data_IF_610224805992
#
_entry.id   IF_610224805992
#
_cell.length_a   1.000
_cell.length_b   1.000
_cell.length_c   1.000
_cell.angle_alpha   90.00
_cell.angle_beta   90.00
_cell.angle_gamma   90.00
#
_symmetry.space_group_name_H-M   'P 1'
#
loop_
_entity.id
_entity.type
_entity.pdbx_description
1 polymer ?
#
# COMPACT_ATOMS: atom_id res chain seq x y z
N UNK A 1 2.81 -5.60 -29.46
CA UNK A 1 3.24 -5.01 -30.73
C UNK A 1 2.99 -4.08 -30.72
N UNK A 2 4.00 -3.04 -31.40
CA UNK A 2 3.41 -1.66 -31.97
C UNK A 2 2.17 -1.42 -32.44
N UNK A 3 1.09 -2.06 -32.59
CA UNK A 3 -0.65 -1.90 -32.97
C UNK A 3 -0.82 -2.27 -31.98
N UNK A 4 -0.48 -2.36 -30.77
CA UNK A 4 -1.72 -2.30 -29.63
C UNK A 4 -2.08 -3.69 -29.07
N UNK A 5 -1.87 -4.56 -29.91
CA UNK A 5 -2.34 -6.16 -30.08
C UNK A 5 -1.79 -6.63 -29.11
N UNK A 6 -2.35 -7.74 -28.39
CA UNK A 6 -2.34 -9.15 -27.56
C UNK A 6 -0.91 -9.81 -28.08
N UNK A 7 0.06 -9.92 -27.07
CA UNK A 7 0.93 -10.90 -27.70
C UNK A 7 0.89 -12.40 -27.20
N UNK A 8 1.55 -13.09 -27.42
CA UNK A 8 1.78 -14.29 -26.88
C UNK A 8 2.75 -14.25 -26.08
N UNK A 9 3.21 -14.11 -24.74
CA UNK A 9 4.33 -14.04 -24.01
C UNK A 9 4.25 -14.84 -22.84
N UNK A 10 5.18 -15.60 -22.77
CA UNK A 10 5.65 -16.43 -21.26
C UNK A 10 6.97 -16.06 -21.22
N UNK A 11 6.79 -16.74 -19.18
CA UNK A 11 8.47 -15.92 -18.31
C UNK A 11 7.88 -16.46 -17.32
N UNK A 12 8.58 -16.04 -15.85
CA UNK A 12 9.17 -15.81 -15.14
C UNK A 12 8.90 -14.59 -14.19
N UNK A 13 8.47 -14.71 -12.82
CA UNK A 13 9.07 -13.28 -11.73
C UNK A 13 9.95 -13.90 -10.94
N UNK A 14 10.92 -13.13 -10.95
CA UNK A 14 11.82 -13.38 -10.09
C UNK A 14 12.19 -12.54 -8.81
N UNK A 15 11.26 -12.91 -7.81
CA UNK A 15 11.35 -12.37 -6.82
C UNK A 15 12.47 -11.85 -6.10
N UNK A 16 13.12 -11.11 -5.06
CA UNK A 16 13.85 -10.45 -4.35
C UNK A 16 13.35 -10.32 -3.34
N UNK A 17 13.37 -11.44 -2.15
CA UNK A 17 12.57 -11.05 -0.68
C UNK A 17 13.45 -11.13 0.39
N UNK A 18 13.76 -10.18 0.99
CA UNK A 18 14.30 -10.17 2.15
C UNK A 18 15.96 -10.01 1.60
N UNK A 19 16.34 -10.33 0.31
CA UNK A 19 17.61 -10.17 -0.30
C UNK A 19 17.73 -12.08 -0.81
N UNK A 20 16.64 -12.53 -0.82
CA UNK A 20 16.79 -14.02 -1.40
C UNK A 20 15.93 -14.13 -2.73
N UNK A 21 16.74 -14.73 -3.71
CA UNK A 21 15.97 -15.02 -4.76
C UNK A 21 15.26 -16.08 -5.17
N UNK A 22 13.58 -15.89 -5.47
CA UNK A 22 13.18 -16.95 -5.71
C UNK A 22 12.15 -16.77 -7.24
N UNK A 23 12.69 -17.54 -8.06
CA UNK A 23 11.63 -18.13 -8.87
C UNK A 23 10.62 -18.51 -9.07
N UNK A 24 9.25 -17.64 -9.63
CA UNK A 24 8.37 -18.10 -9.51
C UNK A 24 7.90 -18.04 -11.04
N UNK A 25 7.26 -19.01 -11.87
CA UNK A 25 6.62 -19.89 -12.91
C UNK A 25 5.53 -18.96 -13.46
N UNK A 26 5.18 -17.83 -14.00
CA UNK A 26 4.12 -17.23 -14.64
C UNK A 26 3.12 -18.12 -15.33
N UNK A 27 2.03 -18.22 -15.00
CA UNK A 27 0.32 -19.56 -15.54
C UNK A 27 -0.07 -17.77 -16.51
N UNK A 28 -0.85 -18.68 -17.63
CA UNK A 28 -1.31 -17.69 -18.23
C UNK A 28 -2.87 -17.84 -17.60
N UNK A 29 -3.97 -16.54 -17.19
CA UNK A 29 -4.99 -16.72 -16.70
C UNK A 29 -5.62 -15.36 -17.14
N UNK A 30 -6.38 -15.48 -18.56
CA UNK A 30 -7.40 -14.68 -19.21
C UNK A 30 -6.24 -13.98 -20.16
N UNK A 31 -6.32 -13.23 -20.03
CA UNK A 31 -5.28 -12.05 -20.70
C UNK A 31 -4.15 -11.54 -19.40
N UNK A 32 -3.97 -12.48 -18.32
CA UNK A 32 -3.07 -11.68 -17.43
C UNK A 32 -1.81 -13.22 -17.32
N UNK A 33 -0.79 -12.62 -16.75
CA UNK A 33 0.26 -13.47 -16.35
C UNK A 33 -0.19 -13.79 -15.04
N UNK A 34 0.01 -14.96 -14.22
CA UNK A 34 -0.32 -14.53 -12.85
C UNK A 34 0.93 -15.89 -11.99
N UNK A 35 1.08 -14.91 -11.11
CA UNK A 35 2.55 -16.07 -9.94
C UNK A 35 1.96 -15.33 -8.70
N UNK A 36 1.98 -16.17 -8.08
CA UNK A 36 1.68 -16.42 -6.76
C UNK A 36 2.97 -16.95 -5.89
N UNK A 37 3.68 -15.78 -4.43
CA UNK A 37 4.79 -16.10 -3.93
C UNK A 37 3.84 -16.10 -2.39
N UNK A 38 4.15 -16.84 -1.26
CA UNK A 38 3.88 -16.43 -0.20
C UNK A 38 5.27 -15.42 0.27
N UNK A 39 4.94 -13.86 0.33
CA UNK A 39 5.41 -12.70 0.94
C UNK A 39 4.90 -12.58 2.23
N UNK A 40 6.13 -11.88 3.14
CA UNK A 40 5.04 -11.24 4.41
C UNK A 40 4.90 -9.37 4.33
N UNK A 41 4.56 -8.63 5.67
CA UNK A 41 4.31 -7.27 5.44
C UNK A 41 6.00 -6.70 5.65
N UNK A 42 6.54 -7.92 6.34
CA UNK A 42 8.12 -7.00 6.50
C UNK A 42 9.12 -7.31 5.55
N UNK A 43 8.72 -8.23 4.43
CA UNK A 43 9.57 -8.33 3.19
C UNK A 43 9.84 -7.44 2.17
N UNK A 44 11.14 -7.16 2.19
CA UNK A 44 11.11 -5.94 0.98
C UNK A 44 11.30 -6.95 -0.12
N UNK A 45 9.94 -6.91 -1.18
CA UNK A 45 9.99 -6.96 -2.55
C UNK A 45 10.65 -6.58 -3.72
N UNK A 46 11.87 -7.20 -4.26
CA UNK A 46 11.17 -6.41 -5.63
C UNK A 46 11.25 -7.59 -6.60
N UNK A 47 10.54 -7.33 -7.42
CA UNK A 47 10.07 -8.26 -8.34
C UNK A 47 11.09 -7.81 -10.04
N UNK A 48 11.72 -8.84 -10.08
CA UNK A 48 11.69 -9.02 -12.24
C UNK A 48 11.01 -9.77 -13.01
N UNK A 49 10.51 -9.20 -13.45
CA UNK A 49 9.59 -9.74 -14.51
C UNK A 49 10.46 -9.99 -16.09
N UNK A 50 10.46 -11.13 -15.83
CA UNK A 50 11.20 -12.15 -17.28
C UNK A 50 10.38 -12.83 -18.25
N UNK A 51 10.11 -11.87 -19.44
CA UNK A 51 9.11 -12.12 -20.48
C UNK A 51 9.93 -12.75 -21.63
N UNK A 52 9.28 -13.55 -22.58
CA UNK A 52 9.57 -13.70 -23.89
C UNK A 52 8.69 -13.86 -24.43
N UNK A 53 8.75 -13.21 -25.03
CA UNK A 53 7.91 -12.36 -26.50
C UNK A 53 8.18 -12.50 -27.55
N UNK A 54 7.68 -13.58 -28.70
CA UNK A 54 8.03 -14.19 -29.78
C UNK A 54 9.50 -14.22 -29.73
N UNK A 55 10.16 -15.09 -28.56
CA UNK A 55 11.28 -15.67 -28.71
C UNK A 55 12.34 -14.17 -27.95
N UNK A 56 11.66 -13.15 -28.15
CA UNK A 56 12.75 -12.02 -27.62
C UNK A 56 12.82 -11.64 -26.17
N UNK A 57 13.39 -11.79 -25.46
CA UNK A 57 13.54 -11.23 -23.97
C UNK A 57 12.74 -10.20 -23.63
N UNK A 58 12.24 -9.65 -22.77
CA UNK A 58 11.56 -8.17 -22.01
C UNK A 58 11.96 -8.64 -20.52
N UNK A 59 12.41 -7.90 -19.76
CA UNK A 59 12.72 -7.58 -18.65
C UNK A 59 12.51 -6.01 -18.28
N UNK A 60 11.43 -5.83 -16.86
CA UNK A 60 10.81 -5.31 -16.11
C UNK A 60 11.08 -5.49 -14.82
N UNK A 61 11.22 -3.95 -13.98
CA UNK A 61 11.94 -4.10 -12.35
C UNK A 61 10.91 -3.91 -11.58
N UNK A 62 10.67 -4.16 -10.53
CA UNK A 62 9.16 -3.52 -10.08
C UNK A 62 9.63 -3.92 -8.61
N UNK A 63 9.64 -2.43 -7.67
CA UNK A 63 10.23 -2.47 -6.69
C UNK A 63 9.12 -2.27 -5.69
N UNK A 64 8.84 -3.20 -4.25
CA UNK A 64 7.76 -2.98 -3.14
C UNK A 64 8.34 -2.61 -1.83
N UNK A 65 8.58 -1.30 -1.32
CA UNK A 65 9.58 -0.82 -0.69
C UNK A 65 8.59 -1.69 1.07
N UNK A 66 9.72 -2.07 1.86
CA UNK A 66 9.23 -2.47 2.84
C UNK A 66 8.33 -1.63 3.95
N UNK A 67 6.97 -2.48 4.36
CA UNK A 67 5.92 -1.54 4.74
C UNK A 67 6.70 -1.12 6.21
N UNK A 68 6.78 -0.01 6.66
CA UNK A 68 7.03 0.44 8.00
C UNK A 68 5.80 0.12 9.20
N UNK A 69 5.82 -0.97 10.05
CA UNK A 69 4.74 -0.70 10.51
C UNK A 69 5.06 0.21 12.13
N UNK A 70 4.36 1.48 12.52
CA UNK A 70 4.13 1.99 13.12
C UNK A 70 4.22 1.43 14.88
N UNK A 71 4.52 2.07 15.73
CA UNK A 71 3.66 1.73 17.19
C UNK A 71 2.25 3.15 17.05
N UNK A 72 1.79 2.05 17.47
CA UNK A 72 -0.05 2.54 17.32
C UNK A 72 -0.25 3.19 18.28
N UNK A 73 -0.78 4.40 18.53
CA UNK A 73 -2.16 5.03 19.64
C UNK A 73 -3.17 3.82 19.84
N UNK A 74 -3.73 4.35 21.11
CA UNK A 74 -4.80 3.02 21.92
C UNK A 74 -5.68 3.62 20.25
N UNK A 75 -6.58 4.97 20.12
CA UNK A 75 -7.13 4.96 19.10
C UNK A 75 -6.91 4.26 17.56
N UNK A 76 -5.93 4.25 17.14
CA UNK A 76 -5.78 3.71 15.92
C UNK A 76 -4.88 2.37 15.60
N UNK A 77 -4.79 1.83 17.02
CA UNK A 77 -4.98 0.10 17.14
C UNK A 77 -6.59 -0.09 17.04
N UNK A 78 -7.22 0.71 17.20
CA UNK A 78 -8.82 0.30 17.28
C UNK A 78 -9.17 0.28 16.03
N UNK A 79 -8.64 1.57 15.81
CA UNK A 79 -8.72 1.45 13.57
C UNK A 79 -8.49 0.36 13.05
N UNK A 80 -7.01 0.00 13.43
CA UNK A 80 -7.16 -1.72 13.33
C UNK A 80 -7.70 -2.67 12.97
N UNK A 81 -8.01 -2.81 14.01
CA UNK A 81 -8.72 -3.99 14.58
C UNK A 81 -10.14 -3.86 13.67
N UNK A 82 -10.78 -2.43 13.41
CA UNK A 82 -11.76 -2.10 12.62
C UNK A 82 -12.15 -2.24 10.79
N UNK A 83 -10.55 -1.39 10.59
CA UNK A 83 -9.87 -1.64 8.78
C UNK A 83 -10.02 -3.23 9.15
N UNK A 84 -9.34 -3.70 9.51
CA UNK A 84 -9.42 -5.88 9.36
C UNK A 84 -10.02 -6.21 9.09
N UNK A 85 -11.27 -5.75 9.59
CA UNK A 85 -12.54 -6.51 9.94
C UNK A 85 -13.65 -5.71 8.95
N UNK A 86 -13.44 -4.75 8.21
CA UNK A 86 -14.47 -3.99 7.59
C UNK A 86 -14.06 -3.51 6.08
N UNK A 87 -12.52 -3.34 6.37
CA UNK A 87 -12.00 -2.56 4.60
C UNK A 87 -11.02 -3.66 4.22
N UNK A 88 -9.86 -4.52 4.91
CA UNK A 88 -9.08 -5.22 4.25
C UNK A 88 -9.95 -5.99 3.20
N UNK A 89 -10.80 -6.61 3.14
CA UNK A 89 -11.63 -7.55 2.25
C UNK A 89 -10.77 -6.72 0.67
N UNK A 90 -11.26 -5.93 0.81
CA UNK A 90 -11.07 -4.77 -0.54
C UNK A 90 -9.95 -4.01 -0.86
N UNK A 91 -9.37 -3.43 0.24
CA UNK A 91 -8.05 -2.60 -0.02
C UNK A 91 -6.85 -3.15 0.84
N UNK A 92 -6.99 -4.00 0.55
CA UNK A 92 -6.00 -5.36 1.10
C UNK A 92 -5.47 -5.06 2.87
N UNK A 93 -4.68 -5.82 3.37
CA UNK A 93 -3.99 -5.84 4.64
C UNK A 93 -3.38 -4.95 4.63
N UNK A 94 -2.67 -3.78 5.74
CA UNK A 94 -2.11 -2.63 6.14
C UNK A 94 -2.65 -2.07 4.63
N UNK A 95 -3.47 -1.71 4.50
CA UNK A 95 -3.45 -0.27 3.69
C UNK A 95 -2.47 -0.39 1.95
N UNK A 96 -2.35 -1.32 1.45
CA UNK A 96 -1.86 -2.31 0.46
C UNK A 96 -2.33 -2.03 -0.86
N UNK A 97 -3.82 -1.68 -1.12
CA UNK A 97 -4.78 -2.10 -1.86
C UNK A 97 -5.21 -3.58 -2.39
N UNK A 98 -5.82 -4.22 -3.61
CA UNK A 98 -5.62 -5.54 -4.18
C UNK A 98 -6.11 -4.89 -5.46
N UNK A 99 -6.81 -6.38 -5.97
CA UNK A 99 -7.01 -5.93 -7.45
C UNK A 99 -8.37 -5.55 -7.17
N UNK A 100 -8.93 -5.44 -6.24
CA UNK A 100 -10.42 -5.38 -5.91
C UNK A 100 -10.98 -3.33 -5.48
N UNK A 101 -9.90 -3.12 -5.08
CA UNK A 101 -9.74 -1.33 -4.27
C UNK A 101 -8.24 -1.22 -3.93
N UNK A 102 -8.15 -0.01 -4.44
CA UNK A 102 -7.22 1.17 -4.38
C UNK A 102 -6.43 0.89 -3.19
N UNK A 103 -5.10 1.06 -3.16
CA UNK A 103 -4.01 1.70 -2.23
C UNK A 103 -4.08 2.59 -1.27
N UNK A 104 -4.70 2.88 0.07
CA UNK A 104 -4.77 3.85 0.76
C UNK A 104 -3.14 4.16 1.57
N UNK A 105 -1.85 3.46 1.02
CA UNK A 105 -0.85 4.09 1.37
C UNK A 105 -0.32 4.77 -0.08
N UNK A 106 -0.87 5.87 -0.80
CA UNK A 106 -0.66 6.58 -1.72
C UNK A 106 -0.66 8.28 -1.75
N UNK A 107 -0.14 9.01 -2.60
CA UNK A 107 -0.53 10.23 -1.92
C UNK A 107 -1.27 10.97 -2.64
N UNK A 108 -2.26 10.00 -3.12
CA UNK A 108 -3.87 10.95 -3.85
C UNK A 108 -4.76 11.13 -2.08
N UNK A 109 -4.33 9.90 -0.80
CA UNK A 109 -4.97 10.18 0.01
C UNK A 109 -4.22 10.62 1.29
N UNK A 110 -2.87 11.49 0.89
CA UNK A 110 -2.27 11.97 2.03
C UNK A 110 -2.88 13.29 2.42
N UNK A 111 -2.38 13.54 4.05
CA UNK A 111 -2.58 14.76 4.17
C UNK A 111 -3.12 16.21 3.50
N UNK A 112 -3.84 16.89 3.57
CA UNK A 112 -3.35 18.28 2.42
C UNK A 112 -3.80 18.15 1.31
N UNK A 113 -3.80 16.64 0.31
CA UNK A 113 -4.51 16.14 -0.76
C UNK A 113 -6.07 16.70 -1.26
N UNK A 114 -6.47 16.19 -1.90
CA UNK A 114 -7.78 16.52 -2.50
C UNK A 114 -9.01 15.46 -2.19
N UNK A 115 -7.89 14.25 -1.47
CA UNK A 115 -8.56 13.27 -0.89
C UNK A 115 -7.81 12.52 0.69
N UNK A 116 -8.52 13.99 1.22
CA UNK A 116 -7.79 14.09 2.60
C UNK A 116 -8.54 13.48 3.43
N UNK A 117 -8.31 14.16 5.12
CA UNK A 117 -9.09 13.21 6.28
C UNK A 117 -11.02 13.53 6.08
N UNK A 118 -11.40 14.53 4.97
CA UNK A 118 -12.92 14.87 5.40
C UNK A 118 -13.06 13.57 4.02
N UNK A 119 -12.84 13.68 2.92
CA UNK A 119 -13.01 12.66 1.82
C UNK A 119 -12.86 11.23 2.39
N UNK A 120 -12.07 10.65 3.19
CA UNK A 120 -11.56 9.86 3.55
C UNK A 120 -13.03 8.95 4.55
N UNK A 121 -13.03 9.73 5.21
CA UNK A 121 -14.62 9.63 6.68
C UNK A 121 -15.36 9.80 5.90
N UNK A 122 -16.02 10.50 4.60
CA UNK A 122 -17.19 10.71 3.91
C UNK A 122 -16.88 9.53 3.12
N UNK A 123 -16.22 8.90 2.28
CA UNK A 123 -16.00 7.48 1.61
C UNK A 123 -16.38 6.57 2.79
N UNK A 124 -15.74 6.15 4.28
CA UNK A 124 -15.63 5.44 5.19
C UNK A 124 -17.55 5.35 5.60
N UNK A 125 -18.34 6.09 5.63
CA UNK A 125 -19.48 6.37 5.97
C UNK A 125 -20.69 6.39 5.04
N UNK A 126 -20.70 6.49 3.75
CA UNK A 126 -21.30 6.76 2.84
C UNK A 126 -20.75 5.66 1.31
N UNK A 127 -19.58 5.33 1.45
CA UNK A 127 -18.96 4.89 -0.02
C UNK A 127 -18.30 5.96 -0.97
N UNK A 128 -17.94 5.95 -2.26
CA UNK A 128 -17.41 7.06 -3.22
C UNK A 128 -17.39 6.79 -4.48
N UNK A 129 -17.78 7.89 -5.30
CA UNK A 129 -17.93 7.46 -6.61
C UNK A 129 -16.32 7.37 -7.48
N UNK A 130 -16.43 6.30 -7.84
CA UNK A 130 -14.95 6.16 -9.13
C UNK A 130 -14.91 7.11 -9.55
N UNK A 131 -13.69 7.48 -9.23
CA UNK A 131 -12.73 8.83 -10.25
C UNK A 131 -11.38 8.54 -10.88
N UNK A 132 -10.79 8.44 -9.58
CA UNK A 132 -9.71 8.30 -9.95
C UNK A 132 -8.72 7.11 -10.36
N UNK A 133 -9.16 5.97 -10.23
CA UNK A 133 -9.15 4.62 -9.96
C UNK A 133 -9.83 3.82 -10.88
N UNK A 134 -9.72 2.60 -11.80
CA UNK A 134 -10.44 1.41 -12.55
C UNK A 134 -11.51 0.41 -11.85
N UNK A 135 -11.85 0.76 -10.22
CA UNK A 135 -12.07 0.01 -9.37
C UNK A 135 -13.58 -0.66 -9.83
N UNK A 136 -14.57 0.93 -9.72
CA UNK A 136 -15.97 0.92 -9.74
C UNK A 136 -16.23 1.66 -8.46
N UNK A 137 -17.13 1.75 -8.15
CA UNK A 137 -17.65 2.90 -6.97
C UNK A 137 -17.25 1.75 -6.03
N UNK A 138 -16.63 2.58 -5.05
CA UNK A 138 -16.66 2.01 -3.03
C UNK A 138 -17.94 2.16 -2.40
N UNK A 139 -18.65 0.65 -2.20
CA UNK A 139 -19.79 1.01 -1.69
C UNK A 139 -19.94 1.36 -0.24
N UNK A 140 -21.07 1.60 0.48
CA UNK A 140 -21.25 2.22 1.90
C UNK A 140 -20.53 0.47 2.67
N UNK A 141 -19.53 0.98 3.34
CA UNK A 141 -18.87 -0.46 4.17
C UNK A 141 -20.16 -0.59 5.43
N UNK A 142 -20.84 -1.67 4.96
CA UNK A 142 -21.36 -2.40 6.83
C UNK A 142 -20.64 -2.60 7.47
N UNK A 143 -21.01 -2.88 8.41
CA UNK A 143 -20.17 -3.05 9.89
C UNK A 143 -19.37 -2.08 10.75
N UNK A 144 -19.36 -1.13 9.82
CA UNK A 144 -18.67 0.34 11.14
C UNK A 144 -19.88 0.50 11.79
N UNK A 145 -19.56 0.89 12.92
CA UNK A 145 -20.57 1.42 14.00
C UNK A 145 -20.32 3.14 14.03
N UNK A 146 -20.79 3.77 14.60
CA UNK A 146 -20.75 5.34 14.62
C UNK A 146 -19.81 5.74 15.13
N UNK A 147 -18.89 6.41 14.31
CA UNK A 147 -17.22 6.80 15.31
C UNK A 147 -15.90 6.09 15.16
N UNK A 148 -16.45 5.10 14.80
CA UNK A 148 -15.13 4.17 14.16
C UNK A 148 -14.64 4.23 12.50
N UNK A 149 -15.15 5.05 12.20
CA UNK A 149 -14.45 5.87 10.92
C UNK A 149 -13.46 6.81 11.24
N UNK A 150 -13.29 7.51 12.48
CA UNK A 150 -12.03 8.57 13.16
C UNK A 150 -11.47 7.26 13.35
N UNK A 151 -11.56 6.27 13.86
CA UNK A 151 -10.57 5.11 14.75
C UNK A 151 -9.42 4.79 13.46
N UNK A 152 -9.96 4.10 12.33
CA UNK A 152 -9.76 4.27 10.77
C UNK A 152 -9.03 4.97 10.59
N UNK A 153 -9.61 6.21 10.21
CA UNK A 153 -8.67 7.18 9.93
C UNK A 153 -7.13 7.11 10.45
N UNK A 154 -7.41 7.30 11.68
CA UNK A 154 -6.12 7.27 12.75
C UNK A 154 -5.07 6.20 12.45
N UNK A 155 -5.94 5.09 12.20
CA UNK A 155 -5.15 4.42 11.72
C UNK A 155 -4.65 4.32 10.32
N UNK A 156 -5.04 4.40 9.13
CA UNK A 156 -4.78 5.00 7.70
C UNK A 156 -3.52 6.29 7.93
N UNK A 157 -3.91 6.93 8.89
CA UNK A 157 -2.57 8.31 9.33
C UNK A 157 -1.61 8.02 9.64
N UNK A 158 -1.59 6.85 10.98
CA UNK A 158 -0.43 6.17 11.59
C UNK A 158 0.35 5.52 10.40
N UNK A 159 -0.09 4.94 9.88
CA UNK A 159 0.32 4.06 9.11
C UNK A 159 0.79 4.82 7.77
N UNK A 160 0.58 5.88 6.94
CA UNK A 160 0.66 6.63 5.93
C UNK A 160 1.85 7.90 6.53
N UNK A 161 2.30 7.81 7.65
CA UNK A 161 3.52 8.78 8.33
C UNK A 161 4.23 7.89 8.39
N UNK A 162 4.13 6.49 8.75
CA UNK A 162 5.32 5.62 8.99
C UNK A 162 6.09 5.40 7.58
N UNK A 163 5.02 5.55 6.23
CA UNK A 163 5.89 5.01 4.90
C UNK A 163 5.54 6.42 3.96
N UNK A 164 5.97 7.18 4.75
CA UNK A 164 6.33 8.40 3.56
C UNK A 164 5.28 9.70 3.19
N UNK A 165 3.84 9.56 3.45
CA UNK A 165 2.93 9.86 2.77
C UNK A 165 1.92 10.64 4.08
N UNK A 166 3.31 11.19 5.00
CA UNK A 166 2.40 12.70 5.86
C UNK A 166 1.69 13.77 5.66
N UNK A 167 2.05 14.08 4.23
CA UNK A 167 1.70 15.71 3.71
C UNK A 167 3.33 16.44 3.72
N UNK A 168 2.98 17.45 3.51
CA UNK A 168 3.89 18.17 3.33
C UNK A 168 3.99 18.81 4.53
N UNK A 169 4.53 18.36 5.47
CA UNK A 169 4.54 18.95 6.87
C UNK A 169 5.89 17.75 7.30
N UNK A 170 7.29 18.24 7.65
CA UNK A 170 8.63 18.13 8.13
C UNK A 170 8.33 16.74 8.86
N UNK A 171 9.47 15.86 8.47
CA UNK A 171 9.99 15.11 9.99
C UNK A 171 10.37 15.76 11.16
N UNK A 172 9.83 15.41 12.06
CA UNK A 172 10.23 15.76 13.43
C UNK A 172 11.93 15.86 13.12
N UNK A 173 12.36 16.79 13.68
CA UNK A 173 13.85 17.35 13.93
C UNK A 173 14.22 16.82 15.01
N UNK A 174 15.38 15.32 14.74
CA UNK A 174 15.74 15.23 15.84
C UNK A 174 16.48 16.42 16.78
N UNK A 175 16.17 16.99 17.84
CA UNK A 175 16.64 17.65 18.72
C UNK A 175 17.58 16.99 19.32
N UNK A 176 19.01 18.20 18.92
CA UNK A 176 20.36 17.63 19.66
C UNK A 176 19.92 18.31 21.31
N UNK A 177 20.18 16.80 22.28
CA UNK A 177 19.57 16.59 23.79
C UNK A 177 21.33 17.60 24.09
N UNK A 178 20.99 19.14 24.60
CA UNK A 178 22.07 19.43 25.58
C UNK A 178 22.40 18.66 26.74
N UNK A 179 23.40 18.55 26.64
CA UNK A 179 24.10 17.88 27.50
C UNK A 179 24.79 19.27 28.54
N UNK A 180 24.21 19.78 29.26
CA UNK A 180 24.92 20.26 30.46
C UNK A 180 25.66 19.75 31.14
N UNK A 181 26.61 20.33 31.59
CA UNK A 181 27.35 20.35 32.84
C UNK A 181 29.27 19.39 32.30
N UNK A 182 30.47 20.36 32.43
CA UNK A 182 31.34 19.92 33.24
C UNK A 182 31.92 21.29 33.95
N UNK A 183 31.59 21.70 35.05
CA UNK A 183 32.55 22.46 35.69
C UNK A 183 34.12 21.60 35.81
N UNK A 184 34.90 22.44 35.99
CA UNK A 184 36.36 22.44 37.08
C UNK A 184 37.25 22.99 36.70
N UNK A 185 37.96 23.88 37.58
CA UNK A 185 38.77 24.50 37.98
C UNK A 185 39.80 25.21 36.98
#
# INVERSE_FOLDING_TARGET
DHGDKPVAATGKATLLVGGKKLDVPLKADGEVLTADAAVTTADKVAAILSLSVNGKPVSARFGQEALVAPSLSAQASAGKAAFEQVCAACHGTALRGSDAAPPLLHKFYQPGSGHGDDVILAAATNGAKSHMWKFGDMPKPEGLKPGQEKDVLAYIRAMQAANGFAGTTAAPMAMPMDHSGHMKH
#
